data_IF_049436218037
#
_entry.id   IF_049436218037
#
_cell.length_a   1.000
_cell.length_b   1.000
_cell.length_c   1.000
_cell.angle_alpha   90.00
_cell.angle_beta   90.00
_cell.angle_gamma   90.00
#
_symmetry.space_group_name_H-M   'P 1'
#
loop_
_entity.id
_entity.type
_entity.pdbx_description
1 polymer ?
#
# COMPACT_ATOMS: atom_id res chain seq x y z
N UNK A 1 32.70 18.48 24.56
CA UNK A 1 32.40 17.57 24.64
C UNK A 1 33.83 17.56 22.97
N UNK A 2 34.63 17.17 23.07
CA UNK A 2 35.32 17.39 21.59
C UNK A 2 34.51 15.59 21.03
N UNK A 3 33.78 15.87 20.44
CA UNK A 3 33.32 14.82 19.64
C UNK A 3 34.75 13.90 18.83
N UNK A 4 34.87 12.73 19.04
CA UNK A 4 35.95 12.36 18.24
C UNK A 4 35.58 12.27 16.66
N UNK A 5 36.94 12.62 15.91
CA UNK A 5 36.94 12.76 14.00
C UNK A 5 35.90 11.38 13.72
N UNK A 6 34.77 11.30 12.83
CA UNK A 6 34.52 10.35 11.99
C UNK A 6 35.50 10.18 11.16
N UNK A 7 35.72 8.97 10.82
CA UNK A 7 36.70 7.96 10.13
C UNK A 7 36.33 6.78 9.67
N UNK A 8 35.12 5.74 10.10
CA UNK A 8 34.50 5.51 9.18
C UNK A 8 33.19 5.35 9.23
N UNK A 9 32.17 4.18 8.51
CA UNK A 9 31.01 4.19 8.57
C UNK A 9 30.38 3.66 10.27
N UNK A 10 31.21 3.16 10.83
CA UNK A 10 30.93 2.53 11.79
C UNK A 10 30.66 4.04 12.96
N UNK A 11 31.20 4.80 12.53
CA UNK A 11 31.36 5.91 13.31
C UNK A 11 30.41 6.74 13.08
N UNK A 12 30.00 7.11 12.03
CA UNK A 12 29.12 7.68 11.68
C UNK A 12 27.52 6.79 12.58
N UNK A 13 27.84 5.54 12.32
CA UNK A 13 26.80 4.79 12.70
C UNK A 13 26.49 4.88 14.36
N UNK A 14 27.58 4.86 14.78
CA UNK A 14 27.53 4.93 16.09
C UNK A 14 27.08 6.48 16.96
N UNK A 15 27.37 7.60 15.99
CA UNK A 15 26.55 8.93 16.40
C UNK A 15 24.99 9.11 16.13
N UNK A 16 25.11 8.44 15.15
CA UNK A 16 23.20 8.03 14.66
C UNK A 16 22.91 7.54 16.23
N UNK A 17 23.74 6.45 16.64
CA UNK A 17 22.55 5.95 17.49
C UNK A 17 22.67 6.42 19.16
N UNK A 18 23.98 7.76 18.98
CA UNK A 18 23.94 8.22 20.32
C UNK A 18 23.16 9.29 20.13
N UNK A 19 22.34 9.54 19.25
CA UNK A 19 21.32 10.49 18.91
C UNK A 19 20.00 10.48 18.68
N UNK A 20 20.20 8.71 19.34
CA UNK A 20 18.65 7.92 19.18
C UNK A 20 18.08 7.34 17.57
N UNK A 21 18.87 7.55 16.93
CA UNK A 21 18.82 7.17 15.03
C UNK A 21 18.92 5.71 15.31
N UNK A 22 18.07 4.63 15.43
CA UNK A 22 18.17 3.74 15.08
C UNK A 22 18.46 2.81 14.05
N UNK A 23 19.45 2.58 12.94
CA UNK A 23 20.02 1.76 11.87
C UNK A 23 19.82 0.28 11.94
N UNK A 24 19.50 0.25 11.11
CA UNK A 24 19.33 -1.85 10.81
C UNK A 24 20.88 -2.71 10.83
N UNK A 25 21.57 -3.66 10.94
CA UNK A 25 22.67 -3.97 10.80
C UNK A 25 22.76 -4.44 8.97
N UNK A 26 21.87 -4.75 8.55
CA UNK A 26 21.97 -5.00 6.88
C UNK A 26 22.38 -3.27 6.54
N UNK A 27 21.41 -2.28 6.86
CA UNK A 27 21.83 -0.98 6.29
C UNK A 27 23.08 -0.73 6.34
N UNK A 28 23.98 -0.78 7.58
CA UNK A 28 25.16 -0.85 7.89
C UNK A 28 26.16 -2.02 6.77
N UNK A 29 25.75 -3.05 6.72
CA UNK A 29 26.53 -3.77 6.05
C UNK A 29 26.40 -3.35 4.59
N UNK A 30 25.22 -2.94 3.90
CA UNK A 30 25.40 -2.50 2.69
C UNK A 30 25.95 -1.07 2.47
N UNK A 31 26.07 -0.44 3.77
CA UNK A 31 26.88 1.28 3.47
C UNK A 31 28.49 0.49 3.16
N UNK A 32 29.10 -0.53 3.89
CA UNK A 32 30.16 -1.04 3.74
C UNK A 32 30.42 -1.50 2.04
N UNK A 33 29.30 -2.14 1.68
CA UNK A 33 29.31 -2.80 0.49
C UNK A 33 29.52 -1.37 -0.84
N UNK A 34 28.96 0.11 -0.24
CA UNK A 34 28.70 0.51 -0.96
C UNK A 34 30.09 1.16 -1.26
N UNK A 35 30.85 1.68 0.25
CA UNK A 35 31.22 2.38 -0.24
C UNK A 35 32.96 1.96 -0.47
N UNK A 36 33.20 0.25 -0.60
CA UNK A 36 33.79 -0.67 -1.36
C UNK A 36 33.69 -0.33 -2.33
N UNK A 37 32.84 -0.36 -3.36
CA UNK A 37 33.00 -0.16 -4.08
C UNK A 37 32.88 1.40 -5.16
N UNK A 38 32.73 2.28 -4.20
CA UNK A 38 32.79 3.38 -4.59
C UNK A 38 33.84 4.00 -4.48
N UNK A 39 35.55 3.20 -3.53
CA UNK A 39 36.72 3.52 -3.72
C UNK A 39 37.11 3.07 -4.82
N UNK A 40 36.65 1.83 -6.09
CA UNK A 40 36.73 1.40 -7.24
C UNK A 40 36.52 2.05 -8.35
N UNK A 41 35.36 3.08 -8.45
CA UNK A 41 34.93 3.11 -9.70
C UNK A 41 34.84 4.92 -9.16
N UNK A 42 35.47 5.53 -8.56
CA UNK A 42 34.70 6.96 -8.37
C UNK A 42 35.92 7.73 -9.49
N UNK A 43 34.92 8.68 -9.95
CA UNK A 43 35.72 9.78 -11.01
C UNK A 43 35.17 10.78 -11.14
N UNK A 44 35.76 11.79 -10.73
CA UNK A 44 35.18 13.05 -10.24
C UNK A 44 36.11 14.39 -10.81
N UNK A 45 35.94 14.86 -12.22
CA UNK A 45 37.17 15.67 -12.26
C UNK A 45 38.30 15.08 -12.61
N UNK A 46 39.51 16.08 -12.14
CA UNK A 46 40.99 14.90 -11.76
C UNK A 46 40.83 14.12 -10.71
N UNK A 47 39.88 14.31 -9.77
CA UNK A 47 39.95 13.04 -8.49
C UNK A 47 39.97 11.76 -8.77
N UNK A 48 40.42 10.26 -9.13
CA UNK A 48 39.92 9.35 -9.06
C UNK A 48 39.77 8.01 -7.93
N UNK A 49 39.82 9.02 -6.87
CA UNK A 49 39.60 8.34 -5.53
C UNK A 49 38.28 9.04 -4.75
N UNK A 50 37.58 8.18 -4.08
CA UNK A 50 36.07 8.78 -3.46
C UNK A 50 37.08 9.93 -1.73
N UNK A 51 36.49 11.04 -1.95
CA UNK A 51 36.89 11.90 -0.64
C UNK A 51 36.64 10.71 0.81
N UNK A 52 37.53 10.50 1.29
CA UNK A 52 37.45 9.73 2.75
C UNK A 52 37.00 11.22 3.63
N UNK A 53 35.64 11.64 3.24
CA UNK A 53 35.32 12.41 4.51
C UNK A 53 33.59 12.12 4.96
N UNK A 54 33.46 12.91 6.31
CA UNK A 54 32.24 12.97 6.85
C UNK A 54 31.28 12.66 5.98
N UNK A 55 31.03 13.46 4.90
CA UNK A 55 29.86 13.46 4.26
C UNK A 55 29.62 12.73 3.51
N UNK A 56 31.07 11.62 2.65
CA UNK A 56 30.53 10.62 1.96
C UNK A 56 30.33 9.57 2.88
N UNK A 57 30.90 9.61 3.90
CA UNK A 57 30.56 8.43 5.21
C UNK A 57 29.02 8.12 5.44
N UNK A 58 28.41 9.54 5.80
CA UNK A 58 27.41 9.80 5.81
C UNK A 58 26.36 9.24 4.80
N UNK A 59 26.35 9.71 3.93
CA UNK A 59 25.68 9.56 2.38
C UNK A 59 25.68 7.89 2.18
N UNK A 60 26.79 6.88 1.97
CA UNK A 60 27.38 5.53 1.95
C UNK A 60 25.79 5.06 2.92
N UNK A 61 25.97 5.51 4.22
CA UNK A 61 25.26 5.17 5.48
C UNK A 61 23.62 5.40 5.44
N UNK A 62 23.39 6.23 4.96
CA UNK A 62 22.07 6.90 4.33
C UNK A 62 21.64 6.06 3.28
N UNK A 63 22.73 5.52 1.89
CA UNK A 63 22.21 5.16 1.22
C UNK A 63 21.71 3.94 1.60
N UNK A 64 23.08 2.97 2.22
CA UNK A 64 22.35 1.84 3.23
C UNK A 64 20.73 1.83 3.62
N UNK A 65 20.86 2.64 4.51
CA UNK A 65 19.72 3.29 5.39
C UNK A 65 18.09 2.76 4.33
N UNK A 66 18.63 3.51 3.02
CA UNK A 66 17.97 3.76 1.80
C UNK A 66 17.25 2.68 0.88
N UNK A 67 18.22 2.00 0.88
CA UNK A 67 18.29 0.53 0.33
C UNK A 67 17.95 -0.61 1.50
N UNK A 68 18.07 -0.45 2.48
CA UNK A 68 17.25 -1.58 3.25
C UNK A 68 15.91 -1.32 3.60
N UNK A 69 15.45 0.32 3.37
CA UNK A 69 14.03 0.44 3.83
C UNK A 69 13.77 0.65 5.08
N UNK A 70 14.60 1.24 5.62
CA UNK A 70 14.91 1.81 7.27
C UNK A 70 14.01 3.43 6.67
N UNK A 71 13.13 2.94 8.07
CA UNK A 71 12.29 4.58 8.14
C UNK A 71 12.69 5.62 8.59
N UNK A 72 13.70 6.06 8.35
CA UNK A 72 14.62 7.04 8.88
C UNK A 72 14.66 8.41 8.15
N UNK A 73 14.20 9.65 8.17
CA UNK A 73 13.91 10.88 7.63
C UNK A 73 15.78 11.75 7.19
N UNK A 74 15.90 12.02 6.11
CA UNK A 74 17.50 12.42 5.59
C UNK A 74 17.64 13.60 6.53
N UNK A 75 16.13 14.46 7.01
CA UNK A 75 16.45 15.54 8.31
C UNK A 75 16.78 15.21 9.65
N UNK A 76 16.47 14.02 9.76
CA UNK A 76 16.22 13.29 11.16
C UNK A 76 18.07 12.84 11.31
N UNK A 77 18.64 12.18 9.81
CA UNK A 77 19.78 11.62 10.43
C UNK A 77 20.84 12.67 9.91
N UNK A 78 20.34 13.44 8.94
CA UNK A 78 21.61 14.05 8.98
C UNK A 78 21.99 15.40 9.86
N UNK A 79 21.02 15.65 11.17
CA UNK A 79 21.00 16.66 12.18
C UNK A 79 21.35 15.43 13.53
N UNK A 80 21.38 14.48 13.45
CA UNK A 80 22.05 13.10 14.21
C UNK A 80 23.74 12.63 13.67
N UNK A 81 23.69 13.28 12.76
CA UNK A 81 25.26 12.82 12.24
C UNK A 81 26.33 14.44 12.23
N UNK A 82 25.49 15.37 12.16
CA UNK A 82 26.30 16.83 12.00
C UNK A 82 26.32 17.13 11.00
N UNK A 83 25.91 17.07 9.84
CA UNK A 83 25.83 17.52 8.40
C UNK A 83 24.26 18.08 7.69
N UNK A 84 25.21 18.80 6.76
CA UNK A 84 23.75 19.23 6.11
C UNK A 84 22.54 18.48 5.23
N UNK A 85 21.19 18.41 5.57
CA UNK A 85 20.43 17.60 4.76
C UNK A 85 20.77 17.80 3.09
N UNK A 86 20.57 19.48 2.65
CA UNK A 86 21.39 19.43 1.18
C UNK A 86 22.47 18.44 0.75
N UNK A 87 23.60 18.95 1.31
CA UNK A 87 24.91 18.17 1.42
C UNK A 87 24.47 16.60 1.35
N UNK A 88 24.19 16.28 1.77
CA UNK A 88 24.19 14.68 2.27
C UNK A 88 22.90 13.86 1.01
N UNK A 89 21.84 14.57 0.47
CA UNK A 89 21.21 14.21 -0.53
C UNK A 89 22.02 14.30 -1.37
N UNK A 90 23.02 15.93 -1.98
CA UNK A 90 23.45 15.68 -3.43
C UNK A 90 24.54 14.49 -3.27
N UNK A 91 25.25 14.39 -1.90
CA UNK A 91 26.34 13.50 -2.22
C UNK A 91 25.60 11.86 -2.75
N UNK A 92 24.23 12.05 -1.81
CA UNK A 92 23.97 9.98 -2.11
C UNK A 92 23.63 10.03 -3.56
N UNK A 93 23.41 11.33 -4.11
CA UNK A 93 22.61 11.27 -5.88
C UNK A 93 24.04 11.08 -6.57
N UNK A 94 25.31 11.86 -6.08
CA UNK A 94 26.60 11.61 -6.86
C UNK A 94 27.20 10.24 -6.81
N UNK A 95 26.76 9.83 -5.56
CA UNK A 95 27.02 8.05 -5.48
C UNK A 95 26.01 7.26 -6.08
N UNK A 96 24.85 7.16 -6.29
CA UNK A 96 24.13 6.70 -7.16
C UNK A 96 24.35 6.60 -8.27
N UNK A 97 25.03 8.02 -9.07
CA UNK A 97 25.84 7.93 -10.27
C UNK A 97 27.34 6.90 -10.78
N UNK A 98 27.59 6.71 -9.76
CA UNK A 98 28.97 6.15 -9.92
C UNK A 98 29.08 4.83 -9.41
N UNK A 99 28.36 4.14 -8.64
CA UNK A 99 28.26 2.75 -8.76
C UNK A 99 27.01 2.15 -9.89
N UNK A 100 27.52 1.10 -10.35
CA UNK A 100 26.49 0.66 -11.75
C UNK A 100 25.91 -0.28 -10.39
N UNK A 101 25.76 -0.30 -9.66
CA UNK A 101 24.83 -1.46 -8.67
C UNK A 101 23.62 -0.49 -8.55
N UNK A 102 22.61 -0.93 -8.85
CA UNK A 102 21.36 -0.25 -8.11
C UNK A 102 21.58 -0.67 -7.38
N UNK A 103 21.65 0.77 -6.54
CA UNK A 103 21.19 1.19 -4.86
C UNK A 103 19.58 0.45 -4.44
N UNK A 104 19.31 -0.91 -4.48
CA UNK A 104 18.18 -1.50 -4.33
C UNK A 104 17.53 -0.63 -4.80
N UNK A 105 16.40 -1.09 -5.96
CA UNK A 105 15.47 -0.04 -5.66
C UNK A 105 14.87 -1.23 -5.16
N UNK A 106 14.53 -1.00 -3.39
CA UNK A 106 13.10 -2.01 -3.23
C UNK A 106 12.10 -2.21 -4.04
N UNK A 107 11.70 -3.55 -4.61
CA UNK A 107 10.92 -3.31 -5.37
C UNK A 107 9.89 -2.78 -4.28
N UNK A 108 8.71 -2.06 -4.95
CA UNK A 108 7.44 -1.23 -5.04
C UNK A 108 6.67 -2.53 -4.29
N UNK A 109 6.84 -3.93 -5.07
CA UNK A 109 6.35 -5.04 -4.86
C UNK A 109 6.77 -6.00 -3.80
N UNK A 110 7.42 -5.72 -2.75
CA UNK A 110 7.90 -5.88 -2.10
C UNK A 110 6.82 -5.46 -0.31
N UNK A 111 7.26 -3.80 -0.76
CA UNK A 111 6.15 -3.32 0.69
C UNK A 111 4.93 -3.51 0.03
N UNK A 112 4.11 -3.66 -1.04
CA UNK A 112 3.18 -3.89 -1.27
C UNK A 112 2.43 -5.30 -1.32
N UNK A 113 3.46 -6.04 -1.07
CA UNK A 113 3.01 -7.54 -0.14
C UNK A 113 2.76 -7.17 1.48
N UNK A 114 3.86 -6.47 1.85
CA UNK A 114 3.42 -6.46 3.30
C UNK A 114 2.49 -5.49 3.81
N UNK A 115 2.39 -4.86 2.87
CA UNK A 115 1.17 -3.80 3.20
C UNK A 115 -0.29 -4.33 3.27
N UNK A 116 -0.22 -5.21 2.27
CA UNK A 116 -1.41 -6.18 1.93
C UNK A 116 -1.56 -6.82 2.96
N UNK A 117 -0.72 -8.04 3.69
CA UNK A 117 -0.83 -8.56 4.36
C UNK A 117 -1.44 -8.02 5.97
N UNK A 118 -0.16 -6.95 6.31
CA UNK A 118 -0.62 -6.25 7.76
C UNK A 118 -2.17 -5.37 7.47
N UNK A 119 -2.51 -4.77 6.32
CA UNK A 119 -3.96 -4.33 6.08
C UNK A 119 -5.30 -5.19 6.38
N UNK A 120 -4.53 -6.62 5.82
CA UNK A 120 -5.29 -7.60 5.79
C UNK A 120 -6.59 -7.65 4.55
N UNK A 121 -6.26 -7.23 3.49
CA UNK A 121 -6.77 -6.85 2.31
C UNK A 121 -7.05 -8.17 1.52
N UNK A 122 -8.26 -8.30 0.96
CA UNK A 122 -9.03 -9.41 0.15
C UNK A 122 -7.93 -9.74 -1.18
N UNK A 123 -8.06 -10.63 -1.81
CA UNK A 123 -6.78 -11.08 -2.96
C UNK A 123 -7.34 -10.24 -4.29
N UNK A 124 -8.35 -9.78 -4.23
CA UNK A 124 -9.00 -8.77 -4.96
C UNK A 124 -8.75 -7.80 -4.90
N UNK A 125 -8.69 -6.88 -3.74
CA UNK A 125 -7.83 -5.70 -3.88
C UNK A 125 -6.42 -6.17 -4.04
N UNK A 126 -5.81 -7.00 -3.59
CA UNK A 126 -4.46 -7.02 -3.50
C UNK A 126 -3.64 -7.25 -5.14
N UNK A 127 -4.70 -8.35 -5.55
CA UNK A 127 -4.35 -8.60 -6.94
C UNK A 127 -4.40 -7.29 -8.18
N UNK A 128 -5.39 -6.45 -7.84
CA UNK A 128 -5.92 -5.27 -8.36
C UNK A 128 -4.36 -3.97 -7.93
N UNK A 129 -4.15 -4.25 -6.61
CA UNK A 129 -2.97 -2.68 -6.68
C UNK A 129 -1.94 -3.52 -7.53
N UNK A 130 -1.17 -4.43 -7.09
CA UNK A 130 -0.12 -5.07 -8.09
C UNK A 130 -0.18 -4.83 -9.84
N UNK A 131 -1.60 -5.00 -9.76
CA UNK A 131 -2.12 -4.49 -11.44
C UNK A 131 -1.85 -3.16 -11.58
N UNK A 132 -2.40 -1.86 -10.43
CA UNK A 132 -2.13 -0.78 -10.71
C UNK A 132 -0.75 0.07 -10.34
N UNK A 133 -0.02 -0.96 -9.46
CA UNK A 133 1.27 -0.45 -9.67
C UNK A 133 1.96 -1.07 -10.97
N UNK A 134 1.87 -1.84 -11.46
CA UNK A 134 2.99 -1.82 -12.87
C UNK A 134 2.22 -0.80 -13.81
N UNK A 135 0.59 -0.81 -14.27
CA UNK A 135 0.38 0.52 -15.09
C UNK A 135 0.96 1.56 -14.68
N UNK A 136 1.27 2.19 -13.11
CA UNK A 136 1.95 3.51 -12.68
C UNK A 136 2.93 3.30 -13.48
N UNK A 137 3.72 1.86 -13.51
CA UNK A 137 5.10 1.72 -14.13
C UNK A 137 5.06 2.32 -15.21
N UNK A 138 4.53 1.59 -16.14
CA UNK A 138 4.69 2.06 -17.52
C UNK A 138 4.07 3.86 -17.54
N UNK A 139 3.44 3.58 -17.17
CA UNK A 139 3.19 5.06 -17.33
C UNK A 139 3.61 6.38 -16.96
N UNK A 140 5.16 5.63 -16.36
CA UNK A 140 5.83 6.25 -15.31
C UNK A 140 5.19 7.41 -14.19
N UNK A 141 4.06 7.48 -14.10
CA UNK A 141 3.38 8.17 -12.47
C UNK A 141 3.97 8.00 -11.39
N UNK A 142 5.20 6.66 -11.34
CA UNK A 142 5.66 6.46 -10.09
C UNK A 142 6.98 6.50 -10.47
N UNK A 143 7.78 6.99 -11.71
CA UNK A 143 9.22 7.01 -11.89
C UNK A 143 9.73 7.76 -10.77
N UNK A 144 9.69 8.81 -10.40
CA UNK A 144 9.74 9.71 -9.47
C UNK A 144 9.52 9.66 -7.74
N UNK A 145 8.98 8.43 -7.29
CA UNK A 145 8.86 8.06 -6.21
C UNK A 145 9.13 7.41 -5.58
N UNK A 146 8.94 7.05 -4.10
CA UNK A 146 9.82 6.49 -3.20
C UNK A 146 9.10 4.69 -3.69
N UNK A 147 9.75 3.60 -3.41
CA UNK A 147 8.64 2.70 -3.45
C UNK A 147 7.90 2.50 -2.68
N UNK A 148 8.13 2.70 -1.28
CA UNK A 148 7.18 2.94 -0.17
C UNK A 148 6.07 3.16 -0.48
N UNK A 149 5.84 5.09 -1.55
CA UNK A 149 5.28 5.68 -1.76
C UNK A 149 4.53 4.48 -2.65
N UNK A 150 5.09 4.84 -3.68
CA UNK A 150 4.41 3.99 -5.42
C UNK A 150 3.62 2.43 -4.56
N UNK A 151 3.99 2.09 -3.41
CA UNK A 151 3.44 0.39 -3.45
C UNK A 151 2.29 1.17 -2.54
N UNK A 152 2.04 1.86 -1.38
CA UNK A 152 1.10 2.83 -0.90
C UNK A 152 -0.06 2.70 -1.99
N UNK A 153 0.23 3.92 -2.90
CA UNK A 153 -0.38 4.30 -3.35
C UNK A 153 -1.29 3.56 -4.54
N UNK A 154 -0.54 2.35 -5.14
CA UNK A 154 -1.10 1.50 -5.67
C UNK A 154 -2.29 0.91 -4.81
N UNK A 155 -2.08 0.43 -3.40
CA UNK A 155 -2.75 -0.10 -2.94
C UNK A 155 -4.24 0.57 -2.30
N UNK A 156 -3.69 1.87 -1.94
CA UNK A 156 -5.11 2.36 -1.43
C UNK A 156 -5.69 3.07 -3.32
N UNK A 157 -5.41 3.18 -4.19
CA UNK A 157 -6.30 3.03 -5.66
C UNK A 157 -6.72 2.29 -5.42
N UNK A 158 -6.41 0.63 -4.93
CA UNK A 158 -7.26 -0.21 -5.44
C UNK A 158 -7.92 -0.77 -4.52
N UNK A 159 -7.61 0.21 -3.02
CA UNK A 159 -9.01 -0.26 -1.95
C UNK A 159 -9.84 1.05 -2.43
N UNK A 160 -9.64 2.07 -3.13
CA UNK A 160 -11.25 3.06 -2.99
C UNK A 160 -12.18 2.57 -4.60
N UNK A 161 -10.79 1.60 -5.60
CA UNK A 161 -11.66 1.30 -6.85
C UNK A 161 -12.57 0.21 -6.24
N UNK A 162 -12.26 -0.45 -5.17
CA UNK A 162 -12.93 -2.23 -4.81
C UNK A 162 -14.21 -1.59 -3.33
N UNK A 163 -13.75 -0.13 -3.00
CA UNK A 163 -14.72 0.33 -1.76
C UNK A 163 -14.60 -0.56 -0.35
N UNK A 164 -13.35 -0.74 0.03
CA UNK A 164 -12.66 -1.84 0.43
C UNK A 164 -12.91 -1.68 2.32
N UNK A 165 -13.29 -0.13 2.58
CA UNK A 165 -13.56 0.15 3.36
C UNK A 165 -12.07 0.78 4.76
N UNK A 166 -10.93 0.05 4.09
CA UNK A 166 -10.28 1.05 4.67
C UNK A 166 -9.81 2.10 4.06
N UNK A 167 -9.60 2.90 5.16
CA UNK A 167 -9.29 4.40 5.37
C UNK A 167 -7.55 4.91 4.74
N UNK A 168 -7.33 5.55 3.92
CA UNK A 168 -6.43 6.57 3.66
C UNK A 168 -5.45 6.31 4.63
N UNK A 169 -5.53 7.07 5.58
CA UNK A 169 -4.96 7.18 6.85
C UNK A 169 -4.46 5.83 7.10
N UNK A 170 -5.16 4.57 7.65
CA UNK A 170 -4.60 3.40 7.78
C UNK A 170 -3.11 2.57 6.88
N UNK A 171 -3.50 3.40 5.77
CA UNK A 171 -2.65 2.90 4.81
C UNK A 171 -1.30 3.99 4.62
N UNK A 172 -1.42 5.39 5.02
CA UNK A 172 -0.17 6.04 5.89
C UNK A 172 0.50 5.53 7.29
N UNK A 173 -0.38 5.44 7.96
CA UNK A 173 0.23 4.30 9.19
C UNK A 173 0.91 3.30 8.48
N UNK A 174 1.00 2.38 7.97
CA UNK A 174 1.10 0.90 7.57
C UNK A 174 2.84 1.05 6.74
N UNK A 175 2.40 1.89 5.57
CA UNK A 175 3.73 2.66 4.61
C UNK A 175 4.68 3.50 5.20
N UNK A 176 4.40 4.26 6.41
CA UNK A 176 4.98 5.32 7.27
C UNK A 176 5.40 6.22 6.33
N UNK A 177 4.02 6.45 5.74
CA UNK A 177 4.31 8.23 4.45
C UNK A 177 3.35 9.17 4.48
N UNK A 178 3.89 10.03 4.35
CA UNK A 178 2.88 11.58 4.99
C UNK A 178 1.50 11.39 3.62
N UNK A 179 0.53 12.11 4.26
CA UNK A 179 -0.74 12.28 3.26
C UNK A 179 -1.02 12.73 2.39
N UNK A 180 0.13 13.64 1.96
CA UNK A 180 0.22 14.79 0.95
C UNK A 180 0.83 13.67 -0.44
N UNK A 181 2.30 13.08 0.24
CA UNK A 181 2.99 12.32 -0.97
C UNK A 181 1.77 10.83 -1.02
N UNK A 182 1.61 10.73 0.20
CA UNK A 182 0.52 9.13 -0.61
C UNK A 182 -0.54 9.94 -1.83
N UNK A 183 -1.35 10.83 -1.37
CA UNK A 183 -2.36 12.03 -1.95
C UNK A 183 -1.93 12.17 -3.36
N UNK A 184 -0.84 12.62 -3.37
CA UNK A 184 -0.51 13.19 -4.93
C UNK A 184 0.16 11.88 -5.79
N UNK A 185 0.15 10.63 -5.15
CA UNK A 185 0.61 9.43 -5.45
C UNK A 185 -0.13 8.47 -6.66
N UNK A 186 -1.40 8.63 -5.00
CA UNK A 186 -2.25 7.71 -5.77
C UNK A 186 -3.53 8.55 -6.72
N UNK A 187 -3.68 9.61 -7.07
CA UNK A 187 -4.25 10.47 -7.86
C UNK A 187 -3.81 10.22 -9.37
N UNK A 188 -2.34 10.01 -9.29
CA UNK A 188 -1.54 10.29 -10.25
C UNK A 188 -1.41 8.41 -10.87
N UNK A 189 -1.72 7.83 -10.23
CA UNK A 189 -1.98 6.25 -10.71
C UNK A 189 -3.46 6.06 -11.03
N UNK A 190 -4.31 6.65 -10.43
CA UNK A 190 -5.88 6.58 -11.22
C UNK A 190 -5.54 7.03 -12.11
N UNK A 191 -5.24 8.31 -12.44
CA UNK A 191 -5.46 9.09 -14.02
C UNK A 191 -4.47 8.03 -15.05
N UNK A 192 -3.16 7.47 -14.34
CA UNK A 192 -2.75 6.79 -15.81
C UNK A 192 -3.30 5.52 -15.69
N UNK A 193 -4.30 4.87 -14.99
CA UNK A 193 -4.58 3.90 -14.81
C UNK A 193 -6.07 4.21 -15.57
N UNK A 194 -6.62 5.09 -16.34
CA UNK A 194 -7.75 5.53 -16.47
C UNK A 194 -8.69 5.25 -15.33
N UNK A 195 -8.61 5.36 -14.35
CA UNK A 195 -9.56 5.04 -13.03
C UNK A 195 -10.00 6.35 -12.92
N UNK A 196 -11.28 6.39 -13.76
CA UNK A 196 -11.53 7.60 -13.64
C UNK A 196 -12.55 7.62 -11.87
N UNK A 197 -12.06 7.67 -11.00
CA UNK A 197 -12.75 7.31 -9.60
C UNK A 197 -13.33 9.14 -9.08
N UNK A 198 -13.29 9.54 -10.13
CA UNK A 198 -14.54 11.09 -9.53
C UNK A 198 -15.71 10.21 -8.86
N UNK A 199 -16.09 10.58 -7.59
CA UNK A 199 -17.30 9.99 -7.22
C UNK A 199 -18.64 10.07 -7.82
N UNK A 200 -18.58 11.31 -9.20
CA UNK A 200 -20.17 11.18 -9.94
C UNK A 200 -20.09 10.05 -10.53
N UNK A 201 -19.21 9.53 -11.35
CA UNK A 201 -19.23 8.50 -12.29
C UNK A 201 -19.07 7.20 -12.30
N UNK A 202 -19.86 6.44 -10.31
CA UNK A 202 -20.13 5.24 -9.83
C UNK A 202 -21.18 4.91 -10.26
N UNK A 203 -21.23 4.35 -11.59
CA UNK A 203 -22.46 3.34 -12.01
C UNK A 203 -23.07 3.32 -11.26
N UNK A 204 -24.69 3.76 -10.66
CA UNK A 204 -25.63 2.99 -9.71
C UNK A 204 -25.92 1.60 -10.10
N UNK A 205 -25.69 0.76 -8.81
CA UNK A 205 -26.50 -0.47 -8.65
C UNK A 205 -27.78 -0.45 -9.74
N UNK A 206 -27.68 -1.41 -10.93
CA UNK A 206 -28.74 -1.65 -11.64
C UNK A 206 -29.35 -3.38 -10.61
N UNK A 207 -30.66 -3.40 -11.18
CA UNK A 207 -30.89 -4.63 -10.77
C UNK A 207 -29.82 -6.19 -11.32
N UNK A 208 -30.12 -6.00 -12.55
CA UNK A 208 -29.12 -6.89 -12.62
C UNK A 208 -27.54 -6.68 -12.81
N UNK A 209 -27.01 -5.87 -12.29
CA UNK A 209 -25.84 -5.77 -11.50
C UNK A 209 -25.64 -6.77 -10.64
N UNK A 210 -26.47 -6.30 -9.62
CA UNK A 210 -26.99 -6.28 -8.06
C UNK A 210 -26.94 -8.36 -8.36
N UNK A 211 -27.74 -8.53 -9.42
CA UNK A 211 -28.06 -10.30 -9.75
C UNK A 211 -26.77 -11.01 -9.99
N UNK A 212 -25.87 -10.38 -11.05
CA UNK A 212 -24.77 -10.86 -11.45
C UNK A 212 -23.75 -11.33 -10.18
N UNK A 213 -23.21 -10.09 -9.31
CA UNK A 213 -22.50 -9.85 -8.22
C UNK A 213 -23.25 -10.90 -6.93
N UNK A 214 -24.29 -11.00 -6.67
CA UNK A 214 -24.92 -12.22 -6.04
C UNK A 214 -24.48 -13.76 -6.76
N UNK A 215 -24.82 -13.89 -7.63
CA UNK A 215 -24.87 -15.36 -9.14
C UNK A 215 -23.18 -15.40 -8.27
N UNK A 216 -21.95 -14.24 -8.41
CA UNK A 216 -20.66 -14.58 -8.65
C UNK A 216 -20.10 -14.68 -6.86
N UNK A 217 -21.16 -14.15 -5.75
CA UNK A 217 -20.72 -14.48 -4.42
C UNK A 217 -21.12 -15.83 -4.24
N UNK A 218 -22.22 -16.37 -4.57
CA UNK A 218 -23.15 -17.57 -4.61
C UNK A 218 -22.26 -18.64 -4.97
N UNK A 219 -21.56 -18.52 -6.27
CA UNK A 219 -20.98 -19.56 -7.03
C UNK A 219 -19.43 -20.07 -6.19
N UNK A 220 -18.75 -18.95 -5.64
CA UNK A 220 -17.79 -19.30 -4.79
C UNK A 220 -17.73 -20.11 -3.17
N UNK A 221 -18.98 -19.05 -2.48
CA UNK A 221 -19.35 -20.18 -1.22
C UNK A 221 -20.36 -21.25 -1.54
N UNK A 222 -20.68 -21.42 -3.03
CA UNK A 222 -21.22 -23.03 -3.01
C UNK A 222 -20.42 -23.59 -3.15
N UNK A 223 -19.08 -23.63 -3.99
CA UNK A 223 -17.54 -24.78 -3.32
C UNK A 223 -18.05 -24.83 -2.10
N UNK A 224 -17.93 -23.88 -0.79
CA UNK A 224 -17.96 -24.11 0.24
C UNK A 224 -19.05 -24.64 0.91
N UNK A 225 -20.02 -25.21 0.43
CA UNK A 225 -21.30 -25.89 0.87
C UNK A 225 -22.53 -25.23 1.13
N UNK A 226 -22.55 -23.69 0.96
CA UNK A 226 -23.67 -23.02 0.92
C UNK A 226 -24.80 -23.26 0.04
N UNK A 227 -26.23 -23.38 0.56
CA UNK A 227 -26.74 -23.93 -0.19
C UNK A 227 -27.36 -22.90 -1.14
N UNK A 228 -28.01 -23.81 -2.27
CA UNK A 228 -28.94 -22.73 -3.54
C UNK A 228 -29.75 -21.64 -2.55
N UNK A 229 -30.74 -22.05 -1.36
CA UNK A 229 -31.59 -21.25 -1.17
C UNK A 229 -31.51 -19.94 -0.27
N UNK A 230 -30.00 -19.68 -0.23
CA UNK A 230 -29.59 -18.56 0.28
C UNK A 230 -29.81 -17.55 -1.10
N UNK A 231 -29.30 -17.81 -2.03
CA UNK A 231 -29.20 -17.32 -3.65
C UNK A 231 -30.63 -16.97 -3.93
N UNK A 232 -31.46 -18.22 -4.15
CA UNK A 232 -32.49 -17.71 -4.60
C UNK A 232 -33.74 -16.94 -3.59
N UNK A 233 -33.20 -17.03 -2.19
CA UNK A 233 -33.68 -15.70 -1.32
C UNK A 233 -33.31 -14.47 -1.52
N UNK A 234 -31.77 -14.34 -2.07
CA UNK A 234 -31.60 -12.98 -2.04
C UNK A 234 -32.37 -12.77 -3.30
N UNK A 235 -32.33 -13.54 -4.59
CA UNK A 235 -33.21 -13.30 -5.80
C UNK A 235 -34.11 -12.67 -6.01
N UNK A 236 -35.28 -13.51 -5.14
CA UNK A 236 -36.59 -12.90 -4.34
C UNK A 236 -36.65 -11.83 -4.00
N UNK A 237 -35.86 -11.27 -3.22
CA UNK A 237 -36.19 -9.51 -2.22
C UNK A 237 -35.87 -8.78 -3.30
N UNK A 238 -34.61 -9.33 -4.28
CA UNK A 238 -34.23 -8.14 -5.55
C UNK A 238 -35.07 -8.12 -6.28
N UNK A 239 -36.31 -8.91 -6.75
CA UNK A 239 -37.10 -8.85 -7.39
C UNK A 239 -38.23 -7.69 -7.11
N UNK A 240 -38.72 -8.20 -5.69
CA UNK A 240 -39.92 -7.12 -4.65
C UNK A 240 -39.78 -5.95 -4.32
N UNK A 241 -38.34 -5.58 -3.95
CA UNK A 241 -38.41 -4.56 -4.06
C UNK A 241 -36.80 -3.95 -4.39
N UNK A 242 -36.50 -3.00 -4.85
CA UNK A 242 -35.09 -2.26 -5.48
C UNK A 242 -34.85 -1.00 -4.80
N UNK A 243 -35.66 -0.89 -3.87
CA UNK A 243 -35.81 1.06 -3.14
C UNK A 243 -34.47 0.96 -1.84
N UNK A 244 -34.26 0.07 -2.07
CA UNK A 244 -32.89 0.02 -0.77
C UNK A 244 -31.70 -0.09 -1.24
N UNK A 245 -31.10 -0.31 -2.36
CA UNK A 245 -29.85 -0.46 -2.63
C UNK A 245 -29.86 1.19 -3.61
N UNK A 246 -30.64 1.91 -3.90
CA UNK A 246 -30.50 2.77 -4.58
C UNK A 246 -29.73 3.60 -3.69
N UNK A 247 -28.54 4.10 -4.74
CA UNK A 247 -27.28 4.93 -4.37
C UNK A 247 -26.00 4.03 -4.11
N UNK A 248 -26.28 2.85 -3.90
CA UNK A 248 -25.06 1.75 -3.40
C UNK A 248 -24.41 1.68 -4.74
N UNK A 249 -23.19 0.62 -4.43
CA UNK A 249 -23.00 0.34 -5.83
C UNK A 249 -23.13 -1.46 -5.68
N UNK A 250 -23.02 -2.43 -6.47
CA UNK A 250 -23.41 -3.04 -7.19
C UNK A 250 -23.30 -4.62 -6.24
N UNK A 251 -21.47 -4.65 -6.27
CA UNK A 251 -20.57 -5.15 -5.16
C UNK A 251 -21.43 -4.93 -3.80
N UNK A 252 -21.35 -3.73 -3.15
CA UNK A 252 -21.76 -3.66 -1.88
C UNK A 252 -23.49 -3.97 -1.75
N UNK A 253 -24.17 -3.77 -2.59
CA UNK A 253 -25.79 -4.23 -2.27
C UNK A 253 -25.46 -5.62 -2.69
N UNK A 254 -25.33 -6.48 -3.42
CA UNK A 254 -25.15 -7.51 -3.56
C UNK A 254 -24.46 -8.57 -2.25
N UNK A 255 -23.41 -8.35 -1.76
CA UNK A 255 -22.59 -8.64 -0.59
C UNK A 255 -23.68 -8.15 0.62
N UNK A 256 -24.31 -7.07 1.06
CA UNK A 256 -24.81 -7.15 2.16
C UNK A 256 -26.51 -8.06 1.71
N UNK A 257 -27.35 -7.83 0.61
CA UNK A 257 -28.36 -9.00 0.52
C UNK A 257 -27.81 -10.42 0.30
N UNK A 258 -27.03 -10.51 0.10
CA UNK A 258 -26.26 -11.82 0.21
C UNK A 258 -25.98 -12.78 1.53
N UNK A 259 -25.78 -11.65 2.74
CA UNK A 259 -25.33 -12.17 3.51
C UNK A 259 -26.17 -12.18 4.80
N UNK A 260 -27.91 -11.18 4.35
CA UNK A 260 -28.75 -11.22 5.02
C UNK A 260 -29.33 -12.03 4.91
N UNK A 261 -29.21 -12.50 2.86
CA UNK A 261 -30.60 -13.63 2.56
C UNK A 261 -30.10 -15.17 3.39
N UNK A 262 -28.64 -15.54 3.54
CA UNK A 262 -28.26 -16.34 4.33
C UNK A 262 -28.40 -16.58 6.10
N UNK A 263 -28.47 -15.52 6.86
CA UNK A 263 -29.22 -15.03 7.70
C UNK A 263 -30.61 -15.60 7.81
N UNK A 264 -31.30 -15.15 6.53
CA UNK A 264 -32.78 -15.30 6.95
C UNK A 264 -33.05 -16.68 6.65
N UNK A 265 -32.70 -17.20 5.57
CA UNK A 265 -32.88 -19.19 5.98
C UNK A 265 -32.04 -19.85 6.63
N UNK A 266 -31.16 -19.38 7.68
CA UNK A 266 -30.37 -19.90 8.55
C UNK A 266 -28.81 -20.99 7.89
N UNK A 267 -28.46 -19.97 7.26
CA UNK A 267 -27.38 -20.56 6.47
C UNK A 267 -25.93 -20.19 7.36
N UNK A 268 -25.29 -20.80 7.90
CA UNK A 268 -24.34 -20.46 8.66
C UNK A 268 -23.00 -19.97 7.52
N UNK A 269 -22.66 -18.14 7.22
CA UNK A 269 -21.68 -17.83 6.73
C UNK A 269 -21.35 -17.11 7.55
N UNK A 270 -20.18 -16.50 7.73
CA UNK A 270 -19.22 -14.93 8.66
C UNK A 270 -19.57 -13.66 7.42
N UNK A 271 -19.33 -12.65 7.87
CA UNK A 271 -19.45 -11.77 6.93
C UNK A 271 -17.91 -11.27 6.39
N UNK A 272 -17.34 -12.13 6.87
CA UNK A 272 -15.50 -12.49 6.33
C UNK A 272 -15.73 -12.94 5.10
N UNK A 273 -16.41 -14.20 4.78
CA UNK A 273 -16.49 -14.72 3.94
C UNK A 273 -17.80 -14.36 3.10
N UNK A 274 -18.40 -13.62 3.25
CA UNK A 274 -19.34 -12.88 1.69
C UNK A 274 -18.36 -11.90 1.43
N UNK A 275 -17.52 -11.05 2.24
CA UNK A 275 -17.40 -10.18 1.79
C UNK A 275 -15.87 -10.02 0.88
N UNK A 276 -15.26 -11.21 1.13
CA UNK A 276 -14.24 -11.44 0.08
C UNK A 276 -14.94 -11.90 -0.85
N UNK A 277 -15.92 -12.89 -0.41
CA UNK A 277 -16.32 -12.89 -2.02
C UNK A 277 -17.17 -12.04 -3.04
N UNK A 278 -17.10 -11.03 -2.43
CA UNK A 278 -17.75 -9.77 -2.71
C UNK A 278 -16.52 -8.67 -3.35
N UNK A 279 -15.46 -8.82 -2.97
CA UNK A 279 -14.87 -8.32 -3.39
C UNK A 279 -14.60 -6.80 -2.64
N UNK A 280 -15.76 -6.82 -0.97
CA UNK A 280 -15.74 -5.37 -0.44
C UNK A 280 -15.62 -5.65 1.26
N UNK A 281 -15.21 -4.56 1.72
CA UNK A 281 -15.24 -5.23 2.95
C UNK A 281 -16.14 -5.80 4.34
N UNK A 282 -16.40 -6.55 5.13
CA UNK A 282 -17.27 -6.39 6.00
C UNK A 282 -17.84 -5.25 6.85
N UNK A 283 -17.09 -4.00 6.96
CA UNK A 283 -17.76 -2.85 7.15
C UNK A 283 -18.89 -2.41 6.01
N UNK A 284 -18.98 -2.56 5.04
CA UNK A 284 -19.83 -2.05 4.11
C UNK A 284 -20.89 -3.12 3.96
N UNK A 285 -21.03 -4.45 4.92
CA UNK A 285 -22.01 -5.33 4.88
C UNK A 285 -23.03 -4.50 6.26
N UNK A 286 -22.24 -4.72 7.30
CA UNK A 286 -22.50 -3.67 8.43
C UNK A 286 -23.47 -3.00 8.53
N UNK A 287 -22.94 -1.64 7.68
CA UNK A 287 -23.35 -0.32 7.69
C UNK A 287 -24.53 -0.10 6.49
N UNK A 288 -25.12 -1.25 5.70
CA UNK A 288 -26.05 -1.10 5.09
C UNK A 288 -26.95 -2.76 5.77
N UNK A 289 -26.87 -2.74 6.68
CA UNK A 289 -27.98 -3.95 7.50
C UNK A 289 -28.94 -2.74 7.38
N UNK A 290 -29.60 -1.89 8.02
CA UNK A 290 -30.81 -1.55 8.05
C UNK A 290 -31.59 -0.71 6.49
N UNK A 291 -30.70 -1.19 5.59
CA UNK A 291 -31.44 -0.99 4.21
C UNK A 291 -31.95 -2.20 3.38
N UNK A 292 -31.20 -3.49 3.75
CA UNK A 292 -31.29 -4.86 3.05
C UNK A 292 -32.72 -5.12 3.53
N UNK A 293 -33.75 -5.56 3.23
CA UNK A 293 -35.90 -5.68 3.46
C UNK A 293 -35.25 -7.09 3.89
N UNK A 294 -34.84 -7.69 4.54
CA UNK A 294 -35.10 -8.76 5.58
C UNK A 294 -35.79 -8.05 6.48
N UNK A 295 -36.63 -8.74 7.00
CA UNK A 295 -37.44 -8.12 7.91
C UNK A 295 -36.31 -8.83 9.61
N UNK A 296 -35.65 -8.17 10.33
CA UNK A 296 -35.52 -8.39 11.18
C UNK A 296 -35.77 -9.34 12.24
N UNK A 297 -35.83 -10.54 12.53
CA UNK A 297 -36.17 -12.15 12.95
C UNK A 297 -36.10 -11.62 14.12
N UNK A 298 -36.26 -11.21 15.37
CA UNK A 298 -36.39 -11.74 16.54
C UNK A 298 -35.36 -12.47 17.09
N UNK A 299 -33.97 -12.30 17.07
CA UNK A 299 -33.06 -12.98 17.61
C UNK A 299 -32.46 -12.88 18.67
N UNK A 300 -33.14 -13.18 19.73
CA UNK A 300 -32.75 -13.01 21.16
C UNK A 300 -31.35 -13.91 21.74
#
# INVERSE_FOLDING_TARGET
MTTDPVTTIGDVHDRAADAGVTISTDAVEHAHDLYTTLQSQWVDGEARHVPHDPDTLAACLYAGIRSEGDAIAAGEFADAVGVAVGDLLSRVNAIAGVVDTPVSRLDPEAFLERYCEQLRVSPGVAGLAYDLLERGRESGAIVNRTPRVAAAAALYAAIREQDAGIRRRDVEDVAGVSGPALRDAYVDIEEAADIHTTEKERTPATVESVRQNVEQIHDQLREQGVPAVAFDRAVDVLEEDTSWFRGLQAATAAAALYYYACKAVRVDVSQEEVADAAGVSTQSIWTNRERVPFAVGDSG
#
